data_IF_204209886494
#
_entry.id   IF_204209886494
#
_cell.length_a   1.000
_cell.length_b   1.000
_cell.length_c   1.000
_cell.angle_alpha   90.00
_cell.angle_beta   90.00
_cell.angle_gamma   90.00
#
_symmetry.space_group_name_H-M   'P 1'
#
loop_
_entity.id
_entity.type
_entity.pdbx_description
1 polymer ?
#
# COMPACT_ATOMS: atom_id res chain seq x y z
N UNK A 1 -11.96 -3.71 0.67
CA UNK A 1 -11.33 -3.29 -0.35
C UNK A 1 -10.02 -2.28 0.16
N UNK A 2 -8.84 -3.05 -0.72
CA UNK A 2 -7.65 -2.03 0.36
C UNK A 2 -7.28 -1.29 -0.67
N UNK A 3 -6.51 -0.63 -0.34
CA UNK A 3 -6.01 0.82 -1.42
C UNK A 3 -4.49 0.44 -1.14
N UNK A 4 -3.52 0.25 -2.15
CA UNK A 4 -2.15 0.42 -1.97
C UNK A 4 -1.43 1.30 -2.80
N UNK A 5 -0.57 2.36 -2.28
CA UNK A 5 0.05 3.03 -2.95
C UNK A 5 1.89 2.38 -3.27
N UNK A 6 2.26 2.73 -4.40
CA UNK A 6 3.46 2.58 -5.23
C UNK A 6 4.30 3.41 -5.61
N UNK A 7 5.26 2.76 -6.27
CA UNK A 7 6.18 3.38 -7.44
C UNK A 7 6.97 2.88 -7.98
N UNK A 8 7.33 3.13 -8.97
CA UNK A 8 8.14 2.47 -10.03
C UNK A 8 9.50 1.71 -9.29
N UNK A 9 9.98 0.39 -9.78
CA UNK A 9 11.06 -0.40 -8.81
C UNK A 9 11.16 -0.36 -7.67
N UNK A 10 9.82 -0.94 -7.10
CA UNK A 10 9.38 -0.60 -5.61
C UNK A 10 9.27 -2.37 -5.60
N UNK A 11 10.78 -3.04 -5.01
CA UNK A 11 10.59 -4.45 -4.45
C UNK A 11 9.39 -4.84 -3.62
N UNK A 12 9.41 -4.00 -2.29
CA UNK A 12 8.35 -4.34 -1.00
C UNK A 12 7.30 -3.86 -2.18
N UNK A 13 7.04 -2.85 -2.64
CA UNK A 13 5.39 -2.41 -3.27
C UNK A 13 5.25 -4.34 -4.13
N UNK A 14 5.81 -4.49 -4.67
CA UNK A 14 5.91 -5.88 -5.69
C UNK A 14 5.69 -6.86 -4.71
N UNK A 15 5.95 -7.49 -3.34
CA UNK A 15 5.76 -8.36 -2.45
C UNK A 15 4.54 -7.74 -1.91
N UNK A 16 4.21 -6.56 -1.65
CA UNK A 16 3.14 -6.56 -0.50
C UNK A 16 1.58 -6.88 -1.86
N UNK A 17 1.74 -6.59 -3.02
CA UNK A 17 0.73 -6.95 -3.90
C UNK A 17 0.92 -8.16 -4.29
N UNK A 18 1.61 -9.47 -3.57
CA UNK A 18 1.88 -10.71 -4.16
C UNK A 18 0.94 -11.04 -3.03
N UNK A 19 1.73 -10.86 -1.93
CA UNK A 19 0.96 -11.31 -0.70
C UNK A 19 -0.63 -10.99 -0.50
N UNK A 20 -1.36 -9.75 -0.64
CA UNK A 20 -2.50 -9.78 -1.20
C UNK A 20 -3.07 -10.81 -2.00
N UNK A 21 -2.48 -11.19 -3.52
CA UNK A 21 -3.09 -11.92 -4.17
C UNK A 21 -2.88 -12.96 -3.55
N UNK A 22 -2.42 -13.63 -2.65
CA UNK A 22 -1.97 -15.22 -2.01
C UNK A 22 -3.08 -15.44 -1.14
N UNK A 23 -3.34 -14.22 -0.72
CA UNK A 23 -4.99 -14.32 0.55
C UNK A 23 -5.95 -13.87 -0.05
N UNK A 24 -6.22 -13.35 -0.96
CA UNK A 24 -7.39 -13.51 -2.17
C UNK A 24 -8.15 -12.17 -1.92
N UNK A 25 -7.01 -11.19 -1.09
CA UNK A 25 -7.54 -9.97 -0.86
C UNK A 25 -7.84 -8.99 -2.85
N UNK A 26 -8.98 -7.93 -2.62
CA UNK A 26 -9.31 -7.48 -3.32
C UNK A 26 -8.67 -5.93 -3.22
N UNK A 27 -8.07 -5.29 -3.93
CA UNK A 27 -6.79 -3.94 -3.64
C UNK A 27 -7.21 -3.27 -5.03
N UNK A 28 -6.84 -2.01 -4.81
CA UNK A 28 -6.58 -0.89 -5.67
C UNK A 28 -4.84 -0.35 -5.78
N UNK A 29 -4.33 -0.22 -6.95
CA UNK A 29 -3.06 0.16 -6.70
C UNK A 29 -3.06 1.61 -7.28
N UNK A 30 -2.80 2.30 -7.02
CA UNK A 30 -2.14 3.61 -6.80
C UNK A 30 -0.98 3.93 -7.06
N UNK A 31 -0.10 3.94 -8.47
CA UNK A 31 1.15 4.19 -8.88
C UNK A 31 1.73 5.50 -8.21
N UNK A 32 2.66 6.14 -7.60
CA UNK A 32 2.74 7.23 -7.09
C UNK A 32 4.12 7.89 -8.05
N UNK A 33 4.75 7.16 -8.93
CA UNK A 33 5.12 7.67 -10.34
C UNK A 33 4.67 8.44 -11.20
N UNK A 34 3.43 8.29 -11.35
CA UNK A 34 2.35 8.46 -12.19
C UNK A 34 1.23 9.03 -11.76
N UNK A 35 1.01 9.56 -10.30
CA UNK A 35 -0.18 10.20 -9.68
C UNK A 35 0.46 10.82 -9.36
N UNK A 36 1.11 12.72 -9.57
CA UNK A 36 1.17 13.52 -8.55
C UNK A 36 0.06 13.93 -7.23
N UNK A 37 -1.27 13.49 -7.31
CA UNK A 37 -2.14 14.39 -6.60
C UNK A 37 -1.90 12.41 -5.52
N UNK A 38 -2.10 12.22 -5.71
CA UNK A 38 -1.30 10.37 -4.93
C UNK A 38 -0.12 10.79 -3.66
N UNK A 39 1.19 10.85 -4.99
CA UNK A 39 2.07 11.51 -3.89
C UNK A 39 2.21 12.79 -3.08
N UNK A 40 1.37 13.65 -3.46
CA UNK A 40 1.53 14.79 -2.71
C UNK A 40 0.16 14.49 -1.17
N UNK A 41 -0.71 13.36 -1.43
CA UNK A 41 -1.94 12.36 -0.64
C UNK A 41 -0.65 12.08 0.53
N UNK A 42 0.20 11.66 -0.12
CA UNK A 42 1.24 10.77 0.81
C UNK A 42 2.48 11.56 1.65
N UNK A 43 2.80 12.35 1.21
CA UNK A 43 3.82 13.49 1.70
C UNK A 43 2.64 14.43 2.31
N UNK A 44 1.74 14.87 2.20
CA UNK A 44 0.95 15.62 3.24
C UNK A 44 0.72 15.01 4.54
N UNK A 45 0.56 13.72 4.59
CA UNK A 45 0.30 12.94 5.72
C UNK A 45 1.28 12.13 6.27
N UNK A 46 2.83 12.69 5.89
CA UNK A 46 3.82 12.67 6.38
C UNK A 46 4.48 10.93 6.03
N UNK A 47 4.14 10.09 5.52
CA UNK A 47 4.31 9.06 5.04
C UNK A 47 5.21 9.03 3.44
N UNK A 48 5.92 8.80 3.89
CA UNK A 48 7.36 9.10 3.09
C UNK A 48 8.25 8.08 2.37
N UNK A 49 7.83 6.59 2.46
CA UNK A 49 7.97 5.72 1.85
C UNK A 49 6.52 4.82 1.13
N UNK A 50 7.01 4.10 0.30
CA UNK A 50 6.13 3.03 -0.74
C UNK A 50 6.76 1.54 0.20
N UNK A 51 5.52 0.23 -0.28
CA UNK A 51 4.26 0.90 -0.24
C UNK A 51 3.64 1.11 1.41
N UNK A 52 2.28 1.70 1.23
CA UNK A 52 1.45 2.40 1.87
C UNK A 52 -0.05 1.37 1.38
N UNK A 53 -0.06 1.20 2.64
CA UNK A 53 -1.54 0.49 2.30
C UNK A 53 -2.71 0.74 3.23
N UNK A 54 -3.98 0.91 2.56
CA UNK A 54 -5.24 2.13 3.66
C UNK A 54 -6.45 0.94 3.18
N UNK A 55 -7.09 0.57 4.06
CA UNK A 55 -8.41 -0.39 4.05
C UNK A 55 -9.59 0.38 3.89
N UNK A 56 -10.39 0.29 3.31
CA UNK A 56 -11.82 1.36 2.38
C UNK A 56 -11.33 2.44 2.60
N UNK A 57 -10.39 3.09 1.93
CA UNK A 57 -10.23 4.51 1.63
C UNK A 57 -9.16 5.32 2.48
N UNK A 58 -9.68 4.72 3.83
CA UNK A 58 -9.64 5.97 4.95
C UNK A 58 -8.90 4.99 5.85
N UNK A 59 -9.32 3.84 6.19
CA UNK A 59 -8.29 3.49 7.70
C UNK A 59 -6.40 3.05 7.33
N UNK A 60 -6.06 3.60 7.90
CA UNK A 60 -4.22 3.21 7.46
C UNK A 60 -3.92 2.06 8.17
N UNK A 61 -3.23 1.24 7.27
CA UNK A 61 -2.66 -0.22 7.61
C UNK A 61 -1.46 0.14 7.81
N UNK A 62 -0.60 0.69 7.01
CA UNK A 62 0.91 0.59 7.10
C UNK A 62 1.54 0.37 6.03
N UNK A 63 2.92 0.06 6.41
CA UNK A 63 3.90 -0.72 4.89
C UNK A 63 3.60 -2.18 4.94
N UNK A 64 4.66 -2.52 4.06
CA UNK A 64 4.51 -3.86 3.80
C UNK A 64 4.84 -4.75 5.17
N UNK A 65 5.40 -4.50 6.50
CA UNK A 65 6.00 -5.20 7.39
C UNK A 65 4.80 -4.76 8.34
N UNK A 66 3.91 -3.73 8.78
CA UNK A 66 2.90 -3.77 9.32
C UNK A 66 1.84 -4.22 8.70
N UNK A 67 1.68 -4.61 7.70
CA UNK A 67 0.55 -5.03 6.51
C UNK A 67 1.07 -6.82 6.83
N UNK A 68 1.98 -7.12 6.36
CA UNK A 68 1.65 -8.41 6.87
C UNK A 68 2.01 -9.10 8.37
N UNK A 69 2.11 -8.54 8.98
CA UNK A 69 2.02 -8.53 10.63
C UNK A 69 0.51 -8.84 11.27
N UNK A 70 -0.38 -8.33 10.15
CA UNK A 70 -1.85 -7.50 10.46
C UNK A 70 -2.09 -9.28 9.91
N UNK A 71 -1.66 -9.31 8.60
CA UNK A 71 -2.15 -10.78 8.10
C UNK A 71 -1.99 -12.00 8.97
N UNK A 72 -0.66 -11.97 9.83
CA UNK A 72 -0.41 -12.87 10.33
C UNK A 72 -1.18 -13.05 11.88
N UNK A 73 -1.91 -12.31 12.07
CA UNK A 73 -2.58 -12.46 13.33
C UNK A 73 -4.23 -12.55 13.41
N UNK A 74 -4.88 -12.80 11.97
CA UNK A 74 -5.65 -13.59 11.83
C UNK A 74 -6.08 -15.06 11.91
#
# INVERSE_FOLDING_TARGET
>A
MYTIYTQNLCGYCTAAKRLMQEHNLKYKEINISENESAKRFLKGNNLKTVPQIFYNGTEYIGDYTMFKERLNKQ
#
